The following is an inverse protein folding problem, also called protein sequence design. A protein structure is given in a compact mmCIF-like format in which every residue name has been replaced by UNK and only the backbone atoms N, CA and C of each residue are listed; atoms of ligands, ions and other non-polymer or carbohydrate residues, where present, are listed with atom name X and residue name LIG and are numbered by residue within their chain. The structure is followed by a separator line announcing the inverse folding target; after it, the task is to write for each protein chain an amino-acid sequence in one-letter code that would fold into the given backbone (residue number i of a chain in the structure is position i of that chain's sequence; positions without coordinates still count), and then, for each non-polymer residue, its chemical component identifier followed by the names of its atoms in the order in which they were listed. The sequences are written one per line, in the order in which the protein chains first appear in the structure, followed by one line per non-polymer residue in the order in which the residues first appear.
data_IF_048275774633
#
_entry.id   IF_048275774633
#
_cell.length_a   1.000
_cell.length_b   1.000
_cell.length_c   1.000
_cell.angle_alpha   90.00
_cell.angle_beta   90.00
_cell.angle_gamma   90.00
#
_symmetry.space_group_name_H-M   'P 1'
#
loop_
_entity.id
_entity.type
_entity.pdbx_description
1 polymer ?
#
# COMPACT_ATOMS: atom_id res chain seq x y z
N UNK A 1 -10.44 -13.73 -10.20
CA UNK A 1 -9.14 -13.48 -10.71
C UNK A 1 -9.27 -11.93 -10.23
N UNK A 2 -8.14 -11.28 -9.86
CA UNK A 2 -8.11 -9.91 -9.94
C UNK A 2 -8.55 -8.71 -10.98
N UNK A 3 -9.22 -7.39 -10.66
CA UNK A 3 -9.49 -6.62 -11.81
C UNK A 3 -8.32 -5.30 -12.07
N UNK A 4 -7.51 -6.21 -13.34
CA UNK A 4 -6.42 -5.14 -13.67
C UNK A 4 -6.72 -4.72 -14.65
N UNK A 5 -6.78 -3.12 -15.12
CA UNK A 5 -7.41 -2.45 -16.29
C UNK A 5 -6.45 -1.53 -16.58
N UNK A 6 -6.23 -1.26 -17.44
CA UNK A 6 -5.37 0.27 -18.18
C UNK A 6 -6.19 1.35 -17.88
N UNK A 7 -6.01 2.73 -17.99
CA UNK A 7 -6.08 3.85 -18.10
C UNK A 7 -5.19 4.77 -18.94
N UNK A 8 -5.92 5.53 -19.79
CA UNK A 8 -4.98 6.01 -21.19
C UNK A 8 -3.90 5.35 -21.28
N UNK A 9 -4.38 4.02 -21.70
CA UNK A 9 -2.81 3.06 -22.18
C UNK A 9 -2.08 2.89 -21.61
N UNK A 10 -2.52 3.45 -20.01
CA UNK A 10 -1.13 2.97 -19.27
C UNK A 10 -1.26 1.59 -18.23
N UNK A 11 -0.44 0.36 -18.55
CA UNK A 11 -1.25 -1.19 -17.53
C UNK A 11 -0.24 -0.88 -16.31
N UNK A 12 -1.08 -1.47 -15.14
CA UNK A 12 0.03 -1.59 -13.95
C UNK A 12 0.98 -3.15 -14.15
N UNK A 13 1.69 -2.56 -13.28
CA UNK A 13 3.04 -3.17 -13.43
C UNK A 13 3.15 -3.67 -12.44
N UNK A 14 2.94 -5.18 -12.01
CA UNK A 14 2.75 -5.65 -11.20
C UNK A 14 4.34 -6.90 -10.99
N UNK A 15 4.93 -7.19 -10.11
CA UNK A 15 6.14 -8.00 -9.97
C UNK A 15 5.61 -9.67 -10.02
N UNK A 16 6.25 -10.27 -10.21
CA UNK A 16 5.72 -11.73 -10.77
C UNK A 16 5.45 -12.61 -9.56
N UNK A 17 6.02 -11.90 -8.36
CA UNK A 17 6.27 -12.60 -6.70
C UNK A 17 4.89 -11.61 -6.09
N UNK A 18 4.33 -10.71 -6.35
CA UNK A 18 3.25 -10.25 -5.72
C UNK A 18 2.42 -10.85 -5.62
N UNK A 19 1.46 -11.12 -4.68
CA UNK A 19 0.28 -11.32 -4.11
C UNK A 19 -1.10 -10.15 -4.34
N UNK A 20 -1.24 -10.77 -5.06
CA UNK A 20 -2.81 -9.90 -5.68
C UNK A 20 -4.43 -10.62 -5.50
N UNK A 21 -5.15 -10.38 -4.48
CA UNK A 21 -6.31 -11.19 -3.94
C UNK A 21 -7.39 -11.18 -5.52
N UNK A 22 -8.22 -12.02 -5.25
CA UNK A 22 -9.59 -12.13 -6.50
C UNK A 22 -9.88 -11.03 -7.11
N UNK A 23 -10.61 -10.43 -5.68
CA UNK A 23 -11.56 -9.65 -5.63
C UNK A 23 -10.65 -7.87 -5.73
N UNK A 24 -9.35 -7.82 -5.69
CA UNK A 24 -8.54 -6.47 -5.79
C UNK A 24 -8.48 -6.30 -7.21
N UNK A 25 -8.83 -4.44 -7.12
CA UNK A 25 -8.74 -3.62 -8.04
C UNK A 25 -7.56 -2.77 -8.13
N UNK A 26 -6.96 -2.31 -9.33
CA UNK A 26 -5.94 -2.15 -9.93
C UNK A 26 -5.74 -1.49 -11.21
N UNK A 27 -5.90 -0.23 -11.51
CA UNK A 27 -6.22 0.27 -12.17
C UNK A 27 -4.84 1.26 -13.13
N UNK A 28 -4.83 1.24 -13.63
CA UNK A 28 -4.13 2.35 -14.36
C UNK A 28 -2.11 2.95 -14.17
N UNK A 29 -1.58 4.04 -13.60
CA UNK A 29 -0.35 4.32 -13.72
C UNK A 29 0.23 3.86 -12.02
N UNK A 30 0.17 2.18 -11.97
CA UNK A 30 0.35 1.68 -10.31
C UNK A 30 1.74 1.04 -10.99
N UNK A 31 2.58 0.61 -9.89
CA UNK A 31 3.52 -0.03 -9.88
C UNK A 31 3.38 -0.68 -8.25
N UNK A 32 3.42 -2.21 -8.30
CA UNK A 32 3.78 -2.98 -7.53
C UNK A 32 4.92 -3.89 -7.03
N UNK A 33 5.74 -3.91 -6.14
CA UNK A 33 7.36 -4.23 -6.29
C UNK A 33 7.35 -5.62 -5.68
N UNK A 34 8.11 -6.10 -5.78
CA UNK A 34 8.49 -7.46 -4.98
C UNK A 34 7.72 -7.86 -3.47
N UNK A 35 7.64 -9.41 -3.75
CA UNK A 35 6.58 -9.69 -2.59
C UNK A 35 5.85 -8.62 -1.79
N UNK A 36 5.06 -7.60 -2.69
CA UNK A 36 4.37 -7.19 -2.21
C UNK A 36 3.02 -7.76 -2.13
N UNK A 37 1.49 -7.34 -1.01
CA UNK A 37 0.63 -7.83 -0.69
C UNK A 37 -0.51 -7.03 -0.98
N UNK A 38 -1.43 -7.20 -2.22
CA UNK A 38 -2.43 -6.20 -1.98
C UNK A 38 -4.31 -7.24 -1.66
N UNK A 39 -4.58 -7.07 -0.60
CA UNK A 39 -5.52 -7.91 -0.18
C UNK A 39 -7.08 -7.64 0.12
N UNK A 40 -7.73 -8.22 -0.20
CA UNK A 40 -9.31 -8.87 -0.70
C UNK A 40 -9.93 -7.26 -0.62
N UNK A 41 -10.64 -7.17 -1.67
CA UNK A 41 -11.53 -5.50 -1.85
C UNK A 41 -10.77 -4.13 -1.78
N UNK A 42 -9.32 -4.16 -1.97
CA UNK A 42 -8.65 -3.03 -2.04
C UNK A 42 -8.19 -2.44 -3.28
N UNK A 43 -8.37 -1.46 -3.50
CA UNK A 43 -8.29 -0.41 -4.72
C UNK A 43 -7.30 0.56 -4.70
N UNK A 44 -6.69 0.07 -5.61
CA UNK A 44 -5.51 1.00 -6.41
C UNK A 44 -5.91 1.57 -7.73
N UNK A 45 -5.99 3.15 -7.49
CA UNK A 45 -6.68 3.93 -8.58
C UNK A 45 -5.49 4.73 -8.83
N UNK A 46 -4.53 5.11 -10.44
CA UNK A 46 -3.98 5.69 -10.80
C UNK A 46 -4.51 6.05 -12.12
N UNK A 47 -5.23 6.90 -12.10
CA UNK A 47 -6.28 7.33 -13.49
C UNK A 47 -5.82 8.89 -13.57
N UNK A 48 -4.49 9.57 -13.02
CA UNK A 48 -4.09 10.56 -12.96
C UNK A 48 -2.28 9.81 -13.90
N UNK A 49 -2.32 9.92 -15.19
CA UNK A 49 -1.54 9.41 -16.36
C UNK A 49 0.04 10.07 -15.60
N UNK A 50 0.00 11.25 -15.23
CA UNK A 50 1.21 12.55 -15.04
C UNK A 50 1.64 11.49 -13.38
N UNK A 51 1.41 11.36 -12.87
CA UNK A 51 1.40 10.79 -11.45
C UNK A 51 0.78 9.03 -11.08
N UNK A 52 1.76 8.65 -10.68
CA UNK A 52 2.09 6.90 -10.44
C UNK A 52 1.72 6.97 -9.02
N UNK A 53 1.43 5.66 -8.69
CA UNK A 53 1.07 5.21 -7.60
C UNK A 53 1.76 4.38 -7.34
N UNK A 54 2.77 3.83 -6.80
CA UNK A 54 3.95 3.13 -6.77
C UNK A 54 3.95 2.51 -4.58
N UNK A 55 3.52 1.11 -4.85
CA UNK A 55 3.76 0.08 -3.68
C UNK A 55 5.23 -0.66 -3.69
N UNK A 56 6.31 -0.20 -2.38
CA UNK A 56 7.34 -0.62 -2.94
C UNK A 56 7.31 -2.05 -2.15
N UNK A 57 9.01 -3.22 -2.04
CA UNK A 57 8.60 -4.16 -1.79
C UNK A 57 8.62 -4.94 -0.83
N UNK A 58 7.68 -5.78 -0.09
CA UNK A 58 7.33 -6.91 1.00
C UNK A 58 6.06 -5.58 1.57
N UNK A 59 5.93 -4.82 0.69
CA UNK A 59 4.35 -3.82 1.53
C UNK A 59 3.20 -4.50 1.56
N UNK A 60 2.32 -4.23 2.47
CA UNK A 60 0.90 -5.14 2.51
C UNK A 60 0.14 -3.95 2.49
N UNK A 61 -0.81 -4.12 1.73
CA UNK A 61 -2.30 -3.18 1.31
C UNK A 61 -3.35 -4.29 1.85
N UNK A 62 -3.70 -3.70 2.72
CA UNK A 62 -4.86 -4.61 3.14
C UNK A 62 -6.62 -4.83 3.12
N UNK A 63 -7.05 -5.34 3.53
CA UNK A 63 -8.22 -5.66 3.29
C UNK A 63 -9.27 -4.18 3.21
N UNK A 64 -9.93 -4.00 1.73
CA UNK A 64 -10.24 -2.88 1.72
C UNK A 64 -9.90 -1.27 1.83
N UNK A 65 -8.37 -1.40 1.90
CA UNK A 65 -7.52 -0.17 2.02
C UNK A 65 -7.82 0.26 0.35
N UNK A 66 -7.88 1.90 0.06
CA UNK A 66 -7.79 2.55 -0.97
C UNK A 66 -6.39 3.54 -1.05
N UNK A 67 -6.00 3.19 -2.39
CA UNK A 67 -4.93 4.04 -2.77
C UNK A 67 -5.45 5.00 -3.85
N UNK A 68 -5.08 6.40 -4.11
CA UNK A 68 -5.20 7.04 -4.75
C UNK A 68 -4.57 7.80 -5.49
N UNK A 69 -4.52 8.60 -6.83
CA UNK A 69 -3.87 9.78 -7.20
C UNK A 69 -4.66 10.94 -7.31
N UNK A 70 -4.39 12.15 -7.15
CA UNK A 70 -5.20 12.96 -7.74
C UNK A 70 -3.77 14.32 -8.05
N UNK A 71 -4.59 15.28 -9.00
CA UNK A 71 -3.51 16.23 -9.44
C UNK A 71 -2.66 17.15 -8.44
N UNK A 72 -2.21 16.41 -7.65
CA UNK A 72 -1.95 16.91 -6.00
C UNK A 72 -0.43 16.21 -6.20
N UNK A 73 -0.11 15.16 -6.72
CA UNK A 73 1.03 14.51 -7.06
C UNK A 73 0.78 13.05 -6.67
N UNK A 74 2.09 12.09 -6.60
CA UNK A 74 2.15 11.14 -6.92
C UNK A 74 1.96 10.42 -5.27
N UNK A 75 1.43 9.23 -5.33
CA UNK A 75 1.14 8.33 -3.85
C UNK A 75 2.64 7.17 -4.21
N UNK A 76 3.13 7.67 -2.86
CA UNK A 76 4.47 6.30 -2.86
C UNK A 76 4.52 5.93 -1.54
N UNK A 77 4.12 4.89 -1.22
CA UNK A 77 4.67 3.92 -0.42
C UNK A 77 6.12 3.25 -0.84
N UNK A 78 6.78 3.46 0.57
CA UNK A 78 8.35 3.04 0.58
C UNK A 78 7.95 1.06 0.68
N UNK A 79 9.27 0.77 0.67
CA UNK A 79 9.23 -1.00 1.28
C UNK A 79 9.02 -1.53 2.47
N UNK A 80 8.41 -2.65 2.70
CA UNK A 80 8.46 -3.16 4.40
C UNK A 80 7.25 -2.14 4.74
N UNK A 81 6.31 -1.66 4.65
CA UNK A 81 5.48 -1.30 4.72
C UNK A 81 4.06 -2.05 4.60
N UNK A 82 3.49 -1.82 5.99
CA UNK A 82 1.87 -2.35 6.38
C UNK A 82 0.89 -0.87 6.47
N UNK A 83 -0.34 -0.78 5.15
CA UNK A 83 -1.27 -0.17 5.60
C UNK A 83 -2.79 -0.91 5.47
N UNK A 84 -2.80 -0.74 6.62
CA UNK A 84 -4.11 -1.76 7.94
C UNK A 84 -5.45 -1.63 7.29
N UNK A 85 -6.43 -2.27 7.65
CA UNK A 85 -7.70 -2.66 6.73
C UNK A 85 -8.79 -1.07 6.59
N UNK A 86 -9.40 -0.84 5.86
CA UNK A 86 -9.77 -0.05 5.32
C UNK A 86 -9.58 1.26 5.46
N UNK A 87 -8.14 1.61 5.72
CA UNK A 87 -7.27 3.06 5.39
C UNK A 87 -6.97 2.93 3.80
N UNK A 88 -7.43 4.43 3.84
CA UNK A 88 -7.34 5.82 2.65
C UNK A 88 -6.01 6.52 2.46
N UNK A 89 -5.64 6.71 1.50
CA UNK A 89 -4.24 7.27 1.07
C UNK A 89 -4.37 7.79 -0.10
N UNK A 90 -4.18 9.37 -0.21
CA UNK A 90 -4.38 10.19 -1.65
C UNK A 90 -2.93 10.97 -1.88
N UNK A 91 -1.97 10.89 -2.58
CA UNK A 91 -1.63 11.81 -3.39
C UNK A 91 -0.22 12.45 -2.00
N UNK A 92 0.11 11.02 -1.14
CA UNK A 92 1.22 11.14 0.16
C UNK A 92 2.62 10.20 0.13
N UNK A 93 3.45 10.50 0.89
CA UNK A 93 4.24 9.51 0.61
C UNK A 93 4.45 8.97 2.35
N UNK A 94 4.67 7.42 2.04
CA UNK A 94 5.00 6.87 3.24
C UNK A 94 6.65 6.03 2.94
N UNK A 95 7.31 6.36 4.01
CA UNK A 95 8.70 5.88 4.16
C UNK A 95 8.58 4.32 4.54
N UNK A 96 9.41 3.66 4.55
CA UNK A 96 9.73 1.80 4.45
C UNK A 96 9.60 2.15 6.06
N UNK A 97 8.91 0.77 6.44
CA UNK A 97 9.18 0.31 7.52
C UNK A 97 7.48 0.98 8.44
N UNK A 98 6.99 2.12 7.62
CA UNK A 98 5.90 2.62 8.53
C UNK A 98 4.80 1.82 8.30
N UNK A 99 3.70 1.94 9.44
CA UNK A 99 3.20 1.26 9.87
C UNK A 99 1.51 2.33 9.79
N UNK A 100 0.35 1.69 8.56
CA UNK A 100 -0.71 2.86 8.74
C UNK A 100 -1.48 1.94 9.64
N UNK A 101 -2.49 2.79 10.66
CA UNK A 101 -3.26 1.83 11.55
C UNK A 101 -4.50 1.47 10.65
N UNK A 102 -5.42 0.67 10.89
CA UNK A 102 -6.69 0.37 10.44
C UNK A 102 -7.82 1.79 10.03
N UNK A 103 -8.54 1.97 8.78
CA UNK A 103 -9.36 2.85 8.79
C UNK A 103 -8.30 4.22 8.92
N UNK A 104 -7.41 4.47 9.15
CA UNK A 104 -6.37 5.75 8.89
C UNK A 104 -6.55 6.33 7.95
N UNK A 105 -6.39 7.79 7.52
CA UNK A 105 -6.22 8.87 5.80
C UNK A 105 -5.36 9.78 6.49
N UNK A 106 -4.49 9.27 5.07
CA UNK A 106 -3.35 10.42 4.89
C UNK A 106 -3.86 11.01 3.79
N UNK A 107 -3.90 12.37 3.33
CA UNK A 107 -4.20 13.62 3.03
C UNK A 107 -3.16 13.63 2.11
N UNK A 108 -3.59 14.64 0.84
CA UNK A 108 -2.66 15.37 0.12
C UNK A 108 -1.25 15.31 0.16
N UNK A 109 0.16 15.65 -0.36
CA UNK A 109 1.13 15.90 0.18
C UNK A 109 1.72 15.27 1.47
N UNK A 110 1.03 14.85 2.18
CA UNK A 110 1.30 14.30 3.31
C UNK A 110 2.55 13.55 3.52
N UNK A 111 3.19 13.44 4.39
CA UNK A 111 4.42 13.00 4.28
C UNK A 111 4.51 11.78 5.99
N UNK A 112 4.50 10.66 5.88
CA UNK A 112 4.78 9.89 7.08
C UNK A 112 6.08 9.50 7.00
N UNK A 113 7.01 9.67 7.78
CA UNK A 113 8.14 9.11 7.92
C UNK A 113 8.69 7.25 8.09
N UNK A 114 9.63 6.87 7.96
CA UNK A 114 10.06 5.90 8.18
C UNK A 114 9.93 5.21 9.12
N UNK A 115 9.62 3.88 9.63
CA UNK A 115 9.02 3.34 10.59
C UNK A 115 8.48 3.70 11.32
N UNK A 116 7.46 5.27 11.12
CA UNK A 116 6.50 5.76 11.98
C UNK A 116 5.01 4.69 12.00
N UNK A 117 4.13 5.54 13.12
CA UNK A 117 3.21 4.58 13.26
C UNK A 117 1.68 5.74 13.34
N UNK A 118 0.98 5.43 12.29
CA UNK A 118 -0.37 6.06 12.44
C UNK A 118 -1.52 5.31 13.03
N UNK A 119 -1.53 5.75 14.17
CA UNK A 119 -2.91 5.10 15.10
C UNK A 119 -4.34 5.05 13.73
N UNK A 120 -5.03 3.82 13.83
CA UNK A 120 -6.57 3.44 14.01
C UNK A 120 -7.12 4.63 13.88
N UNK A 121 -7.85 4.89 12.76
CA UNK A 121 -8.71 6.12 12.63
C UNK A 121 -8.01 7.52 12.44
N UNK A 122 -6.89 7.59 12.58
CA UNK A 122 -5.80 9.02 12.66
C UNK A 122 -6.19 9.31 11.19
N UNK A 123 -6.17 11.03 10.64
CA UNK A 123 -6.73 11.48 9.90
C UNK A 123 -5.12 12.61 10.11
N UNK A 124 -4.29 11.84 9.22
CA UNK A 124 -3.11 13.13 8.71
C UNK A 124 -3.03 14.20 7.45
N UNK A 125 -3.32 15.10 7.97
CA UNK A 125 -3.76 16.24 7.52
C UNK A 125 -3.03 16.39 6.00
N UNK A 126 -3.76 17.02 5.07
CA UNK A 126 -2.96 17.80 3.45
C UNK A 126 -1.45 18.31 3.87
N UNK A 127 -0.61 17.90 3.36
CA UNK A 127 0.88 18.64 3.75
C UNK A 127 1.31 18.27 5.20
N UNK A 128 0.51 17.64 5.88
CA UNK A 128 1.23 17.28 7.41
C UNK A 128 2.39 16.64 6.79
N UNK A 129 3.29 16.84 8.10
CA UNK A 129 4.66 15.89 8.51
C UNK A 129 4.47 15.00 9.53
N UNK A 130 4.55 13.60 9.38
CA UNK A 130 4.79 12.42 10.78
C UNK A 130 6.78 12.44 10.85
N UNK A 131 7.24 12.97 11.72
CA UNK A 131 8.49 12.11 11.72
C UNK A 131 8.98 10.71 11.93
N UNK A 132 9.96 10.59 11.62
CA UNK A 132 10.23 8.67 11.18
C UNK A 132 10.18 8.63 12.73
N UNK A 133 10.09 7.41 13.53
CA UNK A 133 9.89 6.68 14.13
C UNK A 133 9.14 7.22 15.44
N UNK A 134 8.08 8.09 15.08
CA UNK A 134 7.60 8.53 16.19
C UNK A 134 5.97 7.93 15.94
N UNK A 135 4.94 7.99 16.82
CA UNK A 135 3.79 7.60 16.84
C UNK A 135 2.33 8.50 16.24
N UNK A 136 2.05 9.33 15.67
CA UNK A 136 1.01 9.88 15.73
C UNK A 136 -0.53 9.53 15.18
N UNK A 137 -1.85 10.26 16.29
CA UNK A 137 -3.21 9.85 16.13
C UNK A 137 -4.11 10.70 16.55
N UNK A 138 -5.39 10.82 16.26
CA UNK A 138 -6.15 11.99 16.28
C UNK A 138 -7.01 12.30 14.86
N UNK A 139 -7.92 13.35 14.82
CA UNK A 139 -8.45 13.86 14.00
C UNK A 139 -8.04 15.27 14.36
N UNK A 140 -7.58 16.23 13.47
CA UNK A 140 -5.98 15.79 12.80
C UNK A 140 -5.51 15.00 13.66
N UNK A 141 -4.47 14.53 12.78
CA UNK A 141 -3.13 13.63 13.60
C UNK A 141 -2.13 14.59 14.20
N UNK A 142 -1.64 14.05 15.19
CA UNK A 142 -0.46 14.82 16.24
C UNK A 142 0.25 13.85 16.30
N UNK A 143 1.59 14.15 16.57
CA UNK A 143 2.52 13.46 17.06
C UNK A 143 2.49 13.15 18.65
N UNK A 144 2.14 12.21 19.29
CA UNK A 144 1.96 11.68 20.57
C UNK A 144 3.56 10.42 21.12
N UNK A 145 4.09 10.69 20.52
CA UNK A 145 5.63 9.89 21.09
C UNK A 145 6.30 9.68 20.17
N UNK A 146 7.76 9.07 20.60
CA UNK A 146 8.77 8.47 20.10
C UNK A 146 7.74 6.88 19.84
N UNK A 147 9.21 6.18 19.25
CA UNK A 147 8.67 4.64 19.55
C UNK A 147 9.95 4.06 19.23
N UNK A 148 10.20 3.46 20.20
CA UNK A 148 11.56 2.35 20.72
C UNK A 148 10.82 1.45 21.63
N UNK A 149 11.80 0.31 21.61
CA UNK A 149 12.23 -0.84 22.30
C UNK A 149 11.12 -1.55 21.61
N UNK A 150 9.85 -2.24 22.26
CA UNK A 150 8.72 -3.07 21.81
C UNK A 150 8.37 -2.66 20.62
N UNK A 151 7.58 -1.45 20.90
CA UNK A 151 6.77 -0.51 20.29
C UNK A 151 7.40 -0.52 18.51
N UNK A 152 8.58 -0.06 18.43
CA UNK A 152 9.26 -0.11 17.47
C UNK A 152 9.57 -1.32 16.99
N UNK A 153 9.88 -2.50 17.59
CA UNK A 153 10.22 -3.51 17.22
C UNK A 153 8.52 -4.23 16.54
N UNK A 154 8.02 -4.35 16.81
CA UNK A 154 6.22 -4.32 16.61
C UNK A 154 6.00 -3.43 15.21
N UNK A 155 6.38 -2.25 14.46
CA UNK A 155 6.29 -1.52 13.70
C UNK A 155 7.03 -2.30 12.48
N UNK A 156 8.10 -2.62 13.31
CA UNK A 156 9.21 -2.92 11.66
C UNK A 156 8.85 -4.13 11.48
N UNK A 157 8.19 -5.25 12.13
CA UNK A 157 7.99 -6.53 11.67
C UNK A 157 6.83 -7.11 11.37
N UNK A 158 6.10 -6.08 11.25
CA UNK A 158 4.18 -6.20 10.65
C UNK A 158 4.37 -6.96 9.33
N UNK A 159 5.18 -6.38 8.40
CA UNK A 159 5.01 -6.68 7.19
C UNK A 159 5.63 -8.02 6.42
N UNK A 160 6.51 -8.42 7.96
CA UNK A 160 6.97 -9.68 7.34
C UNK A 160 6.14 -10.91 7.50
N UNK A 161 5.35 -10.52 8.67
CA UNK A 161 3.83 -11.38 8.63
C UNK A 161 3.29 -11.71 7.45
N UNK A 162 2.89 -10.72 7.25
CA UNK A 162 2.25 -10.32 5.68
C UNK A 162 2.73 -11.12 4.72
N UNK A 163 4.06 -11.37 4.03
CA UNK A 163 5.15 -11.40 3.40
C UNK A 163 4.60 -13.73 3.20
N UNK A 164 5.07 -14.08 4.85
CA UNK A 164 4.65 -15.09 4.79
C UNK A 164 3.17 -15.48 4.18
N UNK A 165 2.54 -14.98 5.10
CA UNK A 165 1.04 -14.93 5.10
C UNK A 165 0.81 -14.88 3.20
N UNK A 166 1.42 -14.57 2.11
CA UNK A 166 0.95 -14.20 1.16
C UNK A 166 1.54 -15.15 0.52
N UNK A 167 2.82 -15.59 0.54
CA UNK A 167 3.49 -17.05 0.41
C UNK A 167 2.36 -17.92 0.43
N UNK A 168 1.88 -18.50 1.73
CA UNK A 168 1.08 -19.45 1.84
C UNK A 168 -1.06 -19.40 0.55
N UNK A 169 -1.06 -17.97 0.61
CA UNK A 169 -2.17 -17.83 -0.86
C UNK A 169 -1.46 -17.93 -1.59
N UNK A 170 -0.37 -17.93 -2.39
CA UNK A 170 0.05 -17.92 -3.50
C UNK A 170 0.48 -19.92 -3.97
N UNK A 171 1.00 -20.57 -2.68
CA UNK A 171 0.83 -21.66 -2.80
C UNK A 171 -0.34 -22.52 -2.95
N UNK A 172 -1.55 -21.66 -2.52
CA UNK A 172 -2.56 -22.64 -2.29
C UNK A 172 -3.16 -22.48 -3.55
N UNK A 173 -2.74 -21.38 -4.34
CA UNK A 173 -2.99 -21.14 -6.02
C UNK A 173 -3.71 -19.96 -6.07
N UNK A 174 -4.18 -19.44 -5.19
CA UNK A 174 -4.91 -18.06 -4.69
C UNK A 174 -4.00 -16.64 -5.33
N UNK A 175 -4.23 -15.68 -5.78
CA UNK A 175 -3.85 -14.19 -5.90
C UNK A 175 -2.74 -14.54 -7.23
N UNK A 176 -2.16 -15.56 -7.97
CA UNK A 176 -1.58 -14.59 -9.10
C UNK A 176 -1.86 -14.48 -10.18
N UNK A 177 -1.30 -13.51 -10.36
CA UNK A 177 -1.75 -12.07 -11.63
C UNK A 177 -1.05 -12.64 -13.28
N UNK A 178 -1.92 -13.07 -13.84
CA UNK A 178 -1.58 -13.49 -15.65
C UNK A 178 -1.44 -12.07 -16.23
N UNK A 179 0.11 -11.93 -16.54
CA UNK A 179 0.10 -10.98 -17.16
C UNK A 179 -0.62 -10.65 -18.45
N UNK A 180 -1.14 -10.20 -18.99
CA UNK A 180 -1.99 -9.95 -20.29
C UNK A 180 -1.07 -10.07 -21.42
N UNK A 181 -0.43 -11.34 -21.94
CA UNK A 181 0.47 -11.61 -22.95
C UNK A 181 0.87 -12.91 -22.84
N UNK A 182 0.53 -13.65 -21.64
CA UNK A 182 0.65 -15.57 -21.70
C UNK A 182 -0.39 -15.82 -21.82
N UNK A 183 -0.92 -15.65 -23.15
CA UNK A 183 -1.98 -16.80 -24.22
C UNK A 183 -1.10 -17.65 -23.86
N UNK A 184 -1.19 -19.11 -23.09
CA UNK A 184 -0.46 -20.38 -23.38
C UNK A 184 -1.57 -20.82 -24.37
N UNK A 185 -0.99 -21.15 -25.90
CA UNK A 185 -0.89 -21.85 -26.71
C UNK A 185 -0.74 -23.22 -25.30
N UNK A 186 -1.72 -24.25 -25.48
CA UNK A 186 -1.35 -25.42 -25.29
C UNK A 186 -2.41 -25.73 -26.13
N UNK A 187 -2.34 -26.77 -27.30
CA UNK A 187 -3.11 -27.42 -28.19
C UNK A 187 -3.44 -28.98 -27.28
#
# INVERSE_FOLDING_TARGET
MAIILPFAGIFPRIHPTAFVAPNATVIGNVTIGEEASVWFGAVIRGDEPEFEIRVGARTSVQDNVVLHVSRQGATLIGDDVTIGHGAVLESCTVGSGALIGMNAVVLQRATVGDEALIAAGAVVSAGGTVPPRTMAAGSPAVVKKELEGASLRWVSSSAGHYVKLSRGYLAAGVGRVHQAGETGESG
#
